data_IF_086518931878
#
_entry.id   IF_086518931878
#
_cell.length_a   1.000
_cell.length_b   1.000
_cell.length_c   1.000
_cell.angle_alpha   90.00
_cell.angle_beta   90.00
_cell.angle_gamma   90.00
#
_symmetry.space_group_name_H-M   'P 1'
#
loop_
_entity.id
_entity.type
_entity.pdbx_description
1 polymer ?
#
# COMPACT_ATOMS: atom_id res chain seq x y z
N UNK A 1 -26.34 10.04 2.73
CA UNK A 1 -25.11 9.06 3.15
C UNK A 1 -24.05 9.01 2.43
N UNK A 2 -24.03 9.11 1.14
CA UNK A 2 -23.30 9.80 0.16
C UNK A 2 -22.46 11.07 0.28
N UNK A 3 -22.63 11.56 1.21
CA UNK A 3 -21.71 12.67 1.85
C UNK A 3 -20.60 12.55 2.72
N UNK A 4 -20.94 10.83 3.39
CA UNK A 4 -20.26 10.71 4.51
C UNK A 4 -18.83 9.86 3.78
N UNK A 5 -19.48 9.03 2.77
CA UNK A 5 -18.45 8.56 2.13
C UNK A 5 -17.42 9.17 1.06
N UNK A 6 -18.25 10.55 0.51
CA UNK A 6 -17.15 11.32 -0.49
C UNK A 6 -16.57 11.94 0.82
N UNK A 7 -16.56 12.25 1.93
CA UNK A 7 -15.60 12.68 2.92
C UNK A 7 -14.34 12.23 3.03
N UNK A 8 -14.49 10.92 3.45
CA UNK A 8 -13.78 10.08 3.43
C UNK A 8 -12.52 9.94 1.81
N UNK A 9 -13.17 10.03 0.54
CA UNK A 9 -12.40 10.54 -0.90
C UNK A 9 -11.28 11.40 -0.14
N UNK A 10 -11.97 12.65 -0.03
CA UNK A 10 -11.57 14.26 0.26
C UNK A 10 -10.06 14.19 0.84
N UNK A 11 -11.15 13.82 2.29
CA UNK A 11 -9.41 13.43 3.22
C UNK A 11 -8.96 12.59 3.10
N UNK A 12 -8.84 11.48 2.15
CA UNK A 12 -7.19 11.12 2.33
C UNK A 12 -7.08 11.86 0.62
N UNK A 13 -7.52 11.76 -0.19
CA UNK A 13 -6.53 13.38 -1.14
C UNK A 13 -5.66 13.71 -0.67
N UNK A 14 -6.33 14.94 0.28
CA UNK A 14 -5.40 15.76 0.55
C UNK A 14 -4.66 15.48 1.61
N UNK A 15 -4.52 14.05 2.35
CA UNK A 15 -3.81 13.75 2.78
C UNK A 15 -2.55 13.44 2.59
N UNK A 16 -2.52 12.28 1.67
CA UNK A 16 -1.72 12.31 0.22
C UNK A 16 -1.28 13.36 -0.45
N UNK A 17 -2.03 14.65 -0.49
CA UNK A 17 -1.35 15.63 -1.38
C UNK A 17 -0.02 16.35 -0.24
N UNK A 18 -0.64 16.27 1.15
CA UNK A 18 0.29 17.19 2.33
C UNK A 18 1.46 16.00 2.30
N UNK A 19 1.11 14.56 2.20
CA UNK A 19 2.29 14.17 2.78
C UNK A 19 3.31 14.02 1.69
N UNK A 20 2.79 13.93 0.53
CA UNK A 20 3.80 14.31 -0.85
C UNK A 20 4.64 15.42 -0.67
N UNK A 21 4.23 16.91 -0.24
CA UNK A 21 4.59 17.86 -0.31
C UNK A 21 5.93 17.90 0.65
N UNK A 22 5.10 17.45 1.89
CA UNK A 22 6.12 17.61 2.95
C UNK A 22 7.18 16.26 2.63
N UNK A 23 7.08 14.98 2.11
CA UNK A 23 8.56 14.50 2.04
C UNK A 23 8.99 14.72 0.39
N UNK A 24 8.68 15.37 -0.31
CA UNK A 24 9.35 16.23 -1.52
C UNK A 24 10.26 17.28 -1.04
N UNK A 25 9.30 17.94 -0.24
CA UNK A 25 10.10 19.27 0.15
C UNK A 25 11.71 18.71 1.01
N UNK A 26 11.65 17.69 2.17
CA UNK A 26 12.37 17.49 2.49
C UNK A 26 13.67 16.58 1.59
N UNK A 27 13.25 15.72 0.63
CA UNK A 27 13.82 14.86 -0.45
C UNK A 27 14.96 16.34 -1.27
N UNK A 28 13.74 16.69 -1.96
CA UNK A 28 14.93 17.80 -3.13
C UNK A 28 15.31 18.72 -2.42
N UNK A 29 15.20 19.51 -1.21
CA UNK A 29 15.93 20.72 -0.74
C UNK A 29 17.31 20.32 -0.21
N UNK A 30 17.98 19.19 -0.37
CA UNK A 30 19.73 18.69 -0.12
C UNK A 30 20.49 19.06 -1.15
N UNK A 31 21.02 20.51 -1.64
CA UNK A 31 21.88 20.46 -1.84
C UNK A 31 23.12 19.38 -2.22
N UNK A 32 23.73 19.00 -1.40
CA UNK A 32 24.65 18.04 -0.80
C UNK A 32 23.94 17.02 0.19
N UNK A 33 23.09 16.25 -0.54
CA UNK A 33 23.21 14.70 -0.07
C UNK A 33 23.64 14.00 0.26
N UNK A 34 23.53 13.57 1.77
CA UNK A 34 24.75 12.18 1.97
C UNK A 34 23.94 11.44 2.53
N UNK A 35 22.88 11.08 2.18
CA UNK A 35 21.88 9.80 2.43
C UNK A 35 22.33 8.69 1.91
N UNK A 36 22.43 7.61 2.18
CA UNK A 36 22.71 6.32 2.02
C UNK A 36 21.74 6.16 0.01
N UNK A 37 22.38 5.50 -0.81
CA UNK A 37 21.04 4.79 -2.17
C UNK A 37 20.25 4.57 -1.60
N UNK A 38 19.75 4.14 -0.72
CA UNK A 38 18.76 3.10 -0.46
C UNK A 38 17.56 4.16 -0.05
N UNK A 39 18.05 5.42 0.98
CA UNK A 39 17.22 5.92 1.24
C UNK A 39 16.69 6.83 0.51
N UNK A 40 17.45 7.24 -0.42
CA UNK A 40 17.21 7.92 -1.52
C UNK A 40 16.58 7.13 -2.61
N UNK A 41 16.56 6.21 -2.78
CA UNK A 41 15.48 5.36 -3.73
C UNK A 41 14.68 5.07 -2.99
N UNK A 42 13.92 4.78 -1.78
CA UNK A 42 13.25 4.64 -1.11
C UNK A 42 12.41 5.77 -0.69
N UNK A 43 12.46 7.23 -0.46
CA UNK A 43 12.07 8.40 -0.43
C UNK A 43 11.35 8.90 -2.06
N UNK A 44 12.47 8.09 -2.89
CA UNK A 44 11.59 8.43 -4.30
C UNK A 44 10.59 7.32 -5.00
N UNK A 45 10.60 6.39 -4.34
CA UNK A 45 9.41 5.48 -4.60
C UNK A 45 8.33 5.74 -3.83
N UNK A 46 8.55 6.55 -2.47
CA UNK A 46 7.65 6.60 -1.38
C UNK A 46 6.57 7.95 -2.27
N UNK A 47 7.42 8.76 -3.03
CA UNK A 47 6.67 9.78 -3.62
C UNK A 47 6.28 9.58 -4.76
N UNK A 48 6.55 8.76 -5.64
CA UNK A 48 6.08 8.34 -6.79
C UNK A 48 4.83 7.20 -6.59
N UNK A 49 4.66 6.68 -5.36
CA UNK A 49 3.33 5.71 -4.61
C UNK A 49 2.24 6.88 -4.77
N UNK A 50 2.84 8.04 -3.62
CA UNK A 50 2.21 9.00 -3.37
C UNK A 50 1.48 9.60 -4.69
N UNK A 51 2.14 10.17 -5.52
CA UNK A 51 1.65 10.65 -7.46
C UNK A 51 1.07 9.81 -7.60
N UNK A 52 0.66 8.25 -7.96
CA UNK A 52 0.54 6.99 -8.17
C UNK A 52 -0.97 7.48 -7.49
N UNK A 53 -0.97 7.51 -6.56
CA UNK A 53 -2.44 7.63 -6.11
C UNK A 53 -3.35 8.90 -5.92
N UNK A 54 -2.96 9.95 -5.75
CA UNK A 54 -3.29 11.21 -6.37
C UNK A 54 -3.67 11.52 -7.93
N UNK A 55 -2.84 10.63 -8.32
CA UNK A 55 -3.46 10.55 -10.20
C UNK A 55 -4.11 9.80 -9.82
N UNK A 56 -3.96 8.45 -9.59
CA UNK A 56 -5.67 8.00 -9.39
C UNK A 56 -7.30 8.51 -8.90
N UNK A 57 -7.18 9.24 -7.72
CA UNK A 57 -8.12 9.91 -7.31
C UNK A 57 -8.24 10.91 -7.98
N UNK A 58 -7.59 11.92 -8.48
CA UNK A 58 -8.07 13.09 -9.08
C UNK A 58 -8.87 12.75 -10.87
N UNK A 59 -8.28 11.43 -11.41
CA UNK A 59 -8.87 10.64 -12.32
C UNK A 59 -10.43 10.65 -11.96
N UNK A 60 -10.92 10.23 -10.86
CA UNK A 60 -12.80 9.40 -10.05
C UNK A 60 -12.92 10.97 -10.30
N UNK A 61 -12.69 12.11 -9.96
CA UNK A 61 -12.87 13.36 -9.40
C UNK A 61 -13.33 14.06 -10.71
N UNK A 62 -12.21 14.23 -11.21
CA UNK A 62 -12.39 15.26 -12.71
C UNK A 62 -13.36 14.00 -14.07
N UNK A 63 -14.42 15.33 -14.01
CA UNK A 63 -15.04 14.93 -15.34
C UNK A 63 -14.53 14.70 -16.24
N UNK A 64 -14.62 13.39 -17.52
CA UNK A 64 -13.78 13.39 -18.46
C UNK A 64 -14.04 14.63 -19.75
N UNK A 65 -12.88 15.66 -19.77
CA UNK A 65 -12.42 16.61 -20.89
C UNK A 65 -13.04 16.37 -22.04
N UNK A 66 -14.30 15.86 -22.71
CA UNK A 66 -14.16 16.42 -23.82
C UNK A 66 -13.56 16.02 -25.21
N UNK A 67 -13.11 15.25 -25.23
CA UNK A 67 -12.52 14.07 -26.24
C UNK A 67 -13.88 13.31 -27.17
N UNK A 68 -14.57 13.64 -27.92
CA UNK A 68 -15.64 13.17 -28.35
C UNK A 68 -14.88 12.50 -29.72
N UNK A 69 -13.93 12.44 -30.00
CA UNK A 69 -13.48 11.78 -31.32
C UNK A 69 -13.03 10.21 -31.25
N UNK A 70 -14.00 8.87 -31.51
CA UNK A 70 -14.15 7.49 -30.75
C UNK A 70 -12.16 7.06 -30.94
N UNK A 71 -11.72 7.53 -32.67
CA UNK A 71 -10.35 6.77 -32.71
C UNK A 71 -9.08 7.64 -31.82
N UNK A 72 -9.34 9.08 -31.60
CA UNK A 72 -8.42 9.17 -30.42
C UNK A 72 -8.90 8.98 -29.41
N UNK A 73 -9.98 8.61 -28.91
CA UNK A 73 -10.39 8.10 -27.27
C UNK A 73 -10.02 7.01 -27.56
N UNK A 74 -10.14 5.82 -28.08
CA UNK A 74 -9.56 4.55 -28.03
C UNK A 74 -7.93 4.47 -27.88
N UNK A 75 -7.11 4.88 -28.53
CA UNK A 75 -6.02 5.00 -27.97
C UNK A 75 -5.69 5.40 -26.56
N UNK A 76 -6.33 6.98 -26.59
CA UNK A 76 -6.42 7.77 -25.20
C UNK A 76 -6.11 6.89 -24.05
N UNK A 77 -7.24 6.36 -23.88
CA UNK A 77 -7.99 5.27 -22.82
C UNK A 77 -7.14 3.76 -22.96
N UNK A 78 -6.93 3.41 -23.57
CA UNK A 78 -5.78 1.77 -24.08
C UNK A 78 -4.00 2.36 -23.41
N UNK A 79 -4.12 3.82 -24.07
CA UNK A 79 -2.28 4.33 -23.44
C UNK A 79 -2.22 4.81 -22.14
N UNK A 80 -3.59 5.29 -21.81
CA UNK A 80 -3.48 5.44 -20.18
C UNK A 80 -3.48 4.86 -19.26
N UNK A 81 -4.62 3.28 -19.42
CA UNK A 81 -4.60 2.14 -18.72
C UNK A 81 -3.52 1.32 -18.82
N UNK A 82 -2.42 1.29 -19.78
CA UNK A 82 -0.91 1.01 -19.74
C UNK A 82 -0.44 1.18 -19.23
N UNK A 83 0.09 2.65 -19.30
CA UNK A 83 0.82 3.79 -18.38
C UNK A 83 0.44 3.46 -17.32
N UNK A 84 -0.86 3.58 -16.71
CA UNK A 84 -1.34 3.49 -15.10
C UNK A 84 -0.66 2.17 -14.73
N UNK A 85 -1.09 1.04 -15.28
CA UNK A 85 -0.40 -0.34 -15.07
C UNK A 85 0.77 -0.33 -14.62
N UNK A 86 1.55 -0.01 -15.62
CA UNK A 86 3.39 -0.05 -15.66
C UNK A 86 3.60 1.01 -14.58
N UNK A 87 3.19 2.05 -14.03
CA UNK A 87 3.44 2.75 -12.76
C UNK A 87 3.35 2.24 -11.61
N UNK A 88 1.89 1.45 -11.41
CA UNK A 88 1.69 0.96 -10.04
C UNK A 88 2.55 -0.68 -10.23
N UNK A 89 2.54 -1.20 -11.17
CA UNK A 89 3.75 -2.36 -10.89
C UNK A 89 5.04 -2.44 -10.49
N UNK A 90 5.70 -0.62 -11.72
CA UNK A 90 6.69 -0.64 -10.91
C UNK A 90 7.44 0.00 -9.90
N UNK A 91 6.33 0.98 -9.21
CA UNK A 91 6.72 1.51 -7.99
C UNK A 91 6.30 0.47 -7.00
N UNK A 92 5.37 -0.85 -7.16
CA UNK A 92 5.59 -1.85 -5.55
C UNK A 92 6.80 -2.65 -5.78
N UNK A 93 6.51 -3.14 -7.18
CA UNK A 93 8.26 -4.38 -7.22
C UNK A 93 9.23 -3.41 -7.00
N UNK A 94 9.60 -2.53 -6.99
CA UNK A 94 11.13 -1.74 -6.69
C UNK A 94 10.88 -1.48 -5.35
N UNK A 95 10.02 -1.33 -4.67
CA UNK A 95 9.63 -0.98 -3.20
C UNK A 95 10.10 -2.31 -2.10
N UNK A 96 9.62 -3.22 -2.78
CA UNK A 96 9.73 -4.57 -2.56
C UNK A 96 11.06 -5.29 -2.69
N UNK A 97 12.07 -4.76 -3.66
CA UNK A 97 12.61 -5.46 -4.55
C UNK A 97 14.14 -5.09 -4.53
N UNK A 98 14.46 -3.67 -3.77
CA UNK A 98 15.62 -2.62 -3.93
C UNK A 98 15.51 -2.44 -2.57
N UNK A 99 14.54 -1.85 -1.71
CA UNK A 99 14.86 -1.33 -0.48
C UNK A 99 14.91 -1.80 0.95
N UNK A 100 14.25 -3.10 1.55
CA UNK A 100 14.36 -3.66 2.57
C UNK A 100 15.37 -4.74 2.75
N UNK A 101 16.02 -5.59 1.48
CA UNK A 101 16.70 -6.15 0.98
C UNK A 101 17.09 -6.13 -0.60
N UNK A 102 18.46 -5.94 -1.03
CA UNK A 102 18.34 -5.78 -2.62
C UNK A 102 18.60 -6.50 -3.38
N UNK A 103 17.61 -7.50 -3.68
CA UNK A 103 17.55 -8.71 -4.12
C UNK A 103 17.86 -8.21 -5.85
N UNK A 104 17.49 -7.33 -6.23
CA UNK A 104 18.24 -6.79 -7.81
C UNK A 104 19.99 -5.84 -7.06
N UNK A 105 20.80 -6.63 -7.32
CA UNK A 105 21.83 -6.11 -6.95
C UNK A 105 22.83 -5.82 -8.75
N UNK A 106 22.13 -5.87 -9.37
CA UNK A 106 23.01 -5.29 -10.66
C UNK A 106 21.90 -4.71 -11.29
N UNK A 107 22.78 -3.56 -11.91
CA UNK A 107 21.53 -2.91 -13.06
C UNK A 107 21.21 -3.17 -14.44
N UNK A 108 21.94 -4.66 -14.63
CA UNK A 108 20.94 -5.16 -15.60
C UNK A 108 19.76 -6.26 -15.50
N UNK A 109 19.40 -6.41 -13.93
CA UNK A 109 18.56 -7.22 -13.18
C UNK A 109 17.55 -5.83 -12.80
N UNK A 110 17.46 -4.99 -12.79
CA UNK A 110 16.69 -3.74 -12.76
C UNK A 110 16.00 -3.57 -14.06
N UNK A 111 16.89 -3.52 -15.20
CA UNK A 111 16.68 -3.72 -16.45
C UNK A 111 15.66 -4.83 -17.03
N UNK A 112 15.82 -5.94 -16.74
CA UNK A 112 15.01 -7.02 -16.86
C UNK A 112 13.59 -6.82 -16.09
N UNK A 113 13.63 -7.13 -14.72
CA UNK A 113 12.53 -6.72 -14.22
C UNK A 113 11.59 -5.13 -15.08
N UNK A 114 12.29 -4.14 -15.31
CA UNK A 114 11.68 -3.09 -16.34
C UNK A 114 10.99 -3.72 -17.71
N UNK A 115 11.61 -4.47 -18.05
CA UNK A 115 11.30 -5.30 -19.44
C UNK A 115 10.09 -5.88 -19.14
N UNK A 116 10.46 -6.70 -18.17
CA UNK A 116 9.21 -7.89 -17.81
C UNK A 116 7.95 -7.33 -16.91
N UNK A 117 7.80 -6.14 -16.48
CA UNK A 117 6.91 -5.08 -16.35
C UNK A 117 6.03 -4.87 -17.93
N UNK A 118 6.88 -4.19 -18.71
CA UNK A 118 6.12 -3.77 -20.16
C UNK A 118 6.21 -5.34 -20.57
N UNK A 119 6.53 -6.44 -21.04
CA UNK A 119 5.96 -7.59 -21.42
C UNK A 119 5.01 -8.00 -20.58
N UNK A 120 4.78 -8.06 -19.71
CA UNK A 120 3.45 -8.66 -18.58
C UNK A 120 2.52 -7.46 -18.83
N UNK A 121 2.99 -6.44 -18.58
CA UNK A 121 0.93 -5.53 -19.52
C UNK A 121 0.70 -5.32 -20.40
N UNK A 122 1.75 -5.64 -21.41
CA UNK A 122 0.84 -6.31 -23.20
C UNK A 122 0.60 -7.34 -22.76
N UNK A 123 0.76 -8.40 -22.33
CA UNK A 123 0.15 -9.63 -22.09
C UNK A 123 -1.02 -10.00 -21.35
N UNK A 124 -1.07 -9.27 -20.16
CA UNK A 124 -2.29 -8.59 -19.33
C UNK A 124 -3.82 -8.11 -19.78
N UNK A 125 -2.93 -7.48 -20.85
CA UNK A 125 -3.89 -6.62 -21.87
C UNK A 125 -4.36 -7.08 -22.81
N UNK A 126 -3.49 -7.82 -23.79
CA UNK A 126 -3.36 -7.94 -25.00
C UNK A 126 -4.41 -9.47 -25.23
N UNK A 127 -4.14 -10.16 -24.44
CA UNK A 127 -4.94 -11.62 -23.88
C UNK A 127 -6.64 -10.99 -24.14
N UNK A 128 -7.24 -10.29 -24.53
CA UNK A 128 -8.33 -9.66 -25.38
C UNK A 128 -8.53 -10.27 -26.15
N UNK A 129 -9.50 -11.34 -26.46
CA UNK A 129 -10.69 -11.24 -27.64
C UNK A 129 -11.28 -9.86 -27.93
N UNK A 130 -11.84 -10.06 -28.97
CA UNK A 130 -12.54 -9.04 -29.49
C UNK A 130 -13.59 -8.34 -28.75
N UNK A 131 -13.99 -8.95 -27.99
CA UNK A 131 -15.81 -9.40 -27.48
C UNK A 131 -15.57 -9.80 -25.99
N UNK A 132 -14.22 -9.56 -25.27
CA UNK A 132 -13.77 -9.88 -24.14
C UNK A 132 -13.35 -8.74 -23.16
N UNK A 133 -14.37 -8.51 -21.94
CA UNK A 133 -14.04 -7.57 -20.75
C UNK A 133 -12.50 -6.99 -21.06
N UNK A 134 -12.38 -6.10 -21.41
CA UNK A 134 -10.40 -5.41 -21.23
C UNK A 134 -9.57 -5.63 -20.30
N UNK A 135 -10.51 -5.74 -18.53
CA UNK A 135 -10.16 -6.36 -17.63
C UNK A 135 -9.01 -7.40 -17.05
N UNK A 136 -9.73 -8.26 -17.30
CA UNK A 136 -10.01 -9.99 -16.96
C UNK A 136 -9.15 -11.50 -17.34
N UNK A 137 -8.15 -11.44 -18.40
CA UNK A 137 -7.72 -12.38 -19.33
C UNK A 137 -6.43 -12.79 -19.06
N UNK A 138 -5.83 -12.12 -17.92
CA UNK A 138 -4.63 -12.62 -17.46
C UNK A 138 -3.74 -11.68 -16.06
N UNK A 139 -3.26 -12.10 -15.41
CA UNK A 139 -2.63 -11.60 -14.55
C UNK A 139 -1.77 -11.92 -13.48
N UNK A 140 -0.46 -11.71 -15.13
CA UNK A 140 1.39 -12.75 -14.67
C UNK A 140 1.46 -11.01 -14.01
N UNK A 141 0.96 -9.99 -13.97
CA UNK A 141 2.28 -8.70 -13.43
C UNK A 141 1.35 -8.81 -11.68
N UNK A 142 0.16 -9.32 -11.89
CA UNK A 142 -0.21 -9.43 -9.91
C UNK A 142 0.32 -10.74 -9.38
N UNK A 143 0.86 -11.79 -10.49
CA UNK A 143 1.54 -12.94 -10.00
C UNK A 143 2.73 -12.62 -9.29
N UNK A 144 3.20 -11.93 -10.67
CA UNK A 144 5.38 -10.89 -10.44
C UNK A 144 4.72 -9.88 -8.89
N UNK A 145 4.06 -9.41 -8.95
CA UNK A 145 4.04 -8.81 -7.16
C UNK A 145 3.76 -9.90 -6.15
N UNK A 146 3.36 -10.98 -6.11
CA UNK A 146 2.91 -11.90 -5.17
C UNK A 146 4.58 -12.76 -4.99
N UNK A 147 4.89 -12.59 -5.86
CA UNK A 147 6.68 -13.21 -5.50
C UNK A 147 7.49 -12.43 -4.95
N UNK A 148 7.25 -11.10 -5.28
CA UNK A 148 8.11 -9.83 -4.74
C UNK A 148 7.51 -9.96 -3.21
N UNK A 149 6.35 -9.97 -2.86
CA UNK A 149 5.90 -10.11 -1.84
C UNK A 149 6.06 -10.95 -1.18
N UNK A 150 6.35 -12.55 -1.46
CA UNK A 150 7.15 -13.14 -0.71
C UNK A 150 8.51 -12.91 -0.08
N UNK A 151 9.16 -12.22 -0.76
CA UNK A 151 10.31 -11.79 -0.61
C UNK A 151 10.33 -11.16 0.81
N UNK A 152 9.25 -9.67 0.87
CA UNK A 152 9.30 -8.80 2.08
C UNK A 152 8.74 -9.51 2.95
N UNK A 153 7.97 -10.72 2.87
CA UNK A 153 6.99 -11.61 4.05
C UNK A 153 7.76 -12.52 4.61
N UNK A 154 8.67 -12.71 4.12
CA UNK A 154 10.15 -13.85 4.80
C UNK A 154 10.80 -13.12 5.85
N UNK A 155 11.15 -11.66 5.33
CA UNK A 155 11.81 -10.64 6.24
C UNK A 155 11.25 -10.52 7.62
N UNK A 156 9.55 -9.76 6.85
CA UNK A 156 8.55 -9.13 8.01
C UNK A 156 8.41 -10.00 8.81
N UNK A 157 8.17 -11.30 8.64
CA UNK A 157 7.58 -12.43 9.37
C UNK A 157 8.59 -13.24 10.82
N UNK A 158 10.22 -13.15 9.59
CA UNK A 158 11.54 -13.94 10.82
C UNK A 158 11.64 -12.61 11.79
N UNK A 159 11.55 -11.42 11.32
CA UNK A 159 11.64 -9.93 12.09
C UNK A 159 10.15 -10.41 13.52
N UNK A 160 9.16 -10.72 12.99
CA UNK A 160 7.81 -10.59 14.25
C UNK A 160 8.45 -12.23 15.26
N UNK A 161 8.79 -13.19 14.11
CA UNK A 161 8.62 -14.28 14.94
C UNK A 161 10.49 -14.54 15.79
N UNK A 162 11.14 -13.66 15.24
CA UNK A 162 12.37 -13.60 16.23
C UNK A 162 13.26 -12.20 16.29
N UNK A 163 12.74 -11.09 17.04
CA UNK A 163 12.78 -9.37 16.95
C UNK A 163 14.36 -9.66 17.54
N UNK A 164 15.40 -9.30 17.03
CA UNK A 164 16.91 -8.87 17.97
C UNK A 164 16.36 -8.11 19.06
N UNK A 165 17.29 -8.18 19.83
CA UNK A 165 17.26 -7.30 21.19
C UNK A 165 17.54 -5.99 20.70
N UNK A 166 16.41 -4.73 21.55
CA UNK A 166 16.94 -3.33 21.31
C UNK A 166 18.40 -2.77 21.34
N UNK A 167 18.63 -3.49 22.54
CA UNK A 167 20.53 -2.80 22.50
C UNK A 167 21.56 -3.83 21.88
N UNK A 168 21.29 -4.13 20.87
CA UNK A 168 21.90 -5.16 19.94
C UNK A 168 22.88 -3.98 19.15
N UNK A 169 23.88 -3.94 19.07
CA UNK A 169 24.54 -2.97 18.22
C UNK A 169 25.45 -3.78 17.05
N UNK A 170 25.47 -4.92 16.88
CA UNK A 170 26.28 -5.80 15.98
C UNK A 170 25.49 -5.62 14.39
N UNK A 171 26.01 -5.64 13.49
CA UNK A 171 25.10 -4.79 12.37
C UNK A 171 24.79 -6.29 11.73
N UNK A 172 24.64 -7.28 11.61
CA UNK A 172 23.61 -8.19 11.87
C UNK A 172 21.88 -7.59 12.23
N UNK A 173 22.15 -7.57 13.75
CA UNK A 173 21.03 -7.16 14.25
C UNK A 173 20.36 -5.89 13.95
N UNK A 174 21.44 -4.62 13.73
CA UNK A 174 20.55 -3.49 12.87
C UNK A 174 20.32 -3.93 11.60
N UNK A 175 21.12 -4.48 10.55
CA UNK A 175 20.14 -4.83 9.24
C UNK A 175 18.93 -5.54 9.37
N UNK A 176 19.04 -6.15 10.29
CA UNK A 176 17.52 -7.35 10.44
C UNK A 176 16.44 -6.38 11.15
N UNK A 177 16.64 -5.16 11.93
CA UNK A 177 15.69 -4.46 12.69
C UNK A 177 15.53 -3.35 11.49
N UNK A 178 16.45 -2.95 10.72
CA UNK A 178 15.82 -2.05 9.53
C UNK A 178 15.28 -2.66 8.40
N UNK A 179 15.62 -4.06 8.36
CA UNK A 179 15.30 -4.76 6.50
C UNK A 179 13.74 -4.92 7.43
N UNK A 180 13.68 -5.74 8.26
CA UNK A 180 12.10 -6.42 9.10
C UNK A 180 11.07 -5.27 8.85
N UNK A 181 11.34 -4.26 10.01
CA UNK A 181 10.32 -3.02 9.91
C UNK A 181 10.08 -2.44 8.67
N UNK A 182 10.97 -2.48 7.56
CA UNK A 182 10.34 -1.87 6.11
C UNK A 182 9.67 -2.84 5.46
N UNK A 183 10.16 -4.37 5.59
CA UNK A 183 9.29 -5.14 5.02
C UNK A 183 7.54 -5.48 5.92
N UNK A 184 7.15 -5.20 7.00
CA UNK A 184 6.53 -4.97 7.83
C UNK A 184 5.93 -3.61 7.24
N UNK A 185 6.26 -2.68 6.68
CA UNK A 185 5.78 -1.25 6.47
C UNK A 185 5.29 -1.66 4.84
N UNK A 186 6.10 -2.28 4.12
CA UNK A 186 5.74 -2.47 2.55
C UNK A 186 4.86 -3.40 2.71
N UNK A 187 5.03 -4.34 2.99
CA UNK A 187 3.40 -5.09 2.79
C UNK A 187 2.31 -4.63 3.49
N UNK A 188 2.28 -4.21 4.49
CA UNK A 188 0.88 -2.90 5.03
C UNK A 188 0.13 -2.46 3.90
N UNK A 189 1.04 -1.60 3.23
CA UNK A 189 0.73 -0.79 1.49
C UNK A 189 0.69 -1.80 0.52
N UNK A 190 1.04 -3.34 0.26
CA UNK A 190 0.82 -4.10 -0.70
C UNK A 190 -0.53 -5.08 -0.62
N UNK A 191 -0.80 -4.51 1.34
CA UNK A 191 -1.77 -5.35 1.12
C UNK A 191 -3.08 -4.21 1.12
N UNK A 192 -3.65 -4.36 0.19
CA UNK A 192 -4.82 -4.05 -0.81
C UNK A 192 -5.97 -4.69 -0.22
N UNK A 193 -7.19 -3.82 -0.95
CA UNK A 193 -8.49 -4.66 -0.92
C UNK A 193 -8.71 -6.74 -0.79
N UNK A 194 -7.68 -7.14 -1.40
CA UNK A 194 -7.72 -8.48 -1.56
C UNK A 194 -7.38 -9.08 0.07
N UNK A 195 -6.43 -8.59 1.34
CA UNK A 195 -6.81 -8.70 2.37
C UNK A 195 -8.19 -9.47 2.73
N UNK A 196 -9.00 -8.52 2.82
CA UNK A 196 -10.18 -8.92 2.98
C UNK A 196 -11.18 -10.03 2.28
N UNK A 197 -10.24 -10.78 1.98
CA UNK A 197 -10.79 -11.91 1.21
C UNK A 197 -9.96 -13.23 1.07
N UNK A 198 -9.24 -12.94 2.24
CA UNK A 198 -8.17 -14.12 2.82
C UNK A 198 -8.85 -15.52 3.22
N UNK A 199 -10.06 -14.90 3.97
CA UNK A 199 -11.00 -16.18 4.60
C UNK A 199 -11.58 -16.84 3.59
N UNK A 200 -12.56 -15.88 2.26
CA UNK A 200 -13.09 -16.31 1.52
C UNK A 200 -12.31 -17.69 0.67
N UNK A 201 -11.43 -17.13 0.70
CA UNK A 201 -10.52 -18.45 -0.48
C UNK A 201 -10.11 -19.65 0.32
N UNK A 202 -10.31 -20.19 1.69
CA UNK A 202 -10.15 -21.10 2.62
C UNK A 202 -11.12 -21.87 3.28
N UNK A 203 -12.52 -21.09 3.19
CA UNK A 203 -13.34 -21.28 3.51
C UNK A 203 -14.54 -21.95 1.84
N UNK A 204 -13.80 -21.48 0.75
CA UNK A 204 -14.38 -21.91 -0.29
C UNK A 204 -15.55 -20.69 -0.43
N UNK A 205 -16.25 -20.04 0.23
CA UNK A 205 -17.18 -19.38 0.36
C UNK A 205 -17.25 -17.87 -0.83
N UNK A 206 -18.49 -17.79 -1.30
CA UNK A 206 -18.45 -16.30 -2.50
C UNK A 206 -17.65 -15.65 -2.07
N UNK A 207 -17.17 -15.24 -1.13
CA UNK A 207 -16.27 -14.12 -0.57
C UNK A 207 -14.95 -14.80 -1.35
N UNK A 208 -15.05 -15.22 -1.68
CA UNK A 208 -13.56 -14.91 -2.36
C UNK A 208 -13.59 -14.80 -3.80
N UNK A 209 -14.96 -14.21 -4.28
CA UNK A 209 -15.40 -13.77 -5.50
C UNK A 209 -14.64 -13.53 -7.02
N UNK A 210 -13.64 -13.03 -6.77
CA UNK A 210 -12.89 -12.26 -7.96
C UNK A 210 -12.40 -13.61 -8.52
N UNK A 211 -12.37 -14.98 -8.16
CA UNK A 211 -11.63 -16.27 -8.71
C UNK A 211 -13.11 -16.70 -9.95
N UNK A 212 -14.31 -16.87 -9.82
CA UNK A 212 -15.02 -17.21 -10.72
C UNK A 212 -15.71 -16.39 -11.53
N UNK A 213 -16.12 -15.35 -11.80
CA UNK A 213 -16.79 -14.11 -12.82
C UNK A 213 -15.32 -14.38 -13.64
N UNK A 214 -14.38 -13.46 -13.11
CA UNK A 214 -13.07 -13.56 -14.43
C UNK A 214 -12.52 -15.07 -15.10
N UNK A 215 -12.41 -16.26 -14.20
CA UNK A 215 -12.57 -17.43 -15.41
C UNK A 215 -13.70 -17.75 -16.24
N UNK A 216 -14.94 -17.64 -15.31
CA UNK A 216 -15.71 -17.63 -16.60
C UNK A 216 -16.17 -16.90 -17.39
N UNK A 217 -15.58 -15.41 -17.34
CA UNK A 217 -15.40 -14.71 -18.20
C UNK A 217 -14.01 -15.16 -19.54
N UNK A 218 -13.47 -15.21 -19.00
CA UNK A 218 -11.90 -15.71 -19.73
C UNK A 218 -12.36 -16.90 -20.63
N UNK A 219 -13.19 -17.90 -20.07
CA UNK A 219 -13.77 -19.23 -20.92
C UNK A 219 -14.64 -18.78 -21.68
N UNK A 220 -15.81 -17.75 -21.51
CA UNK A 220 -16.71 -17.68 -22.22
C UNK A 220 -16.06 -16.81 -23.39
N UNK A 221 -15.29 -15.83 -23.37
CA UNK A 221 -14.30 -15.26 -24.32
C UNK A 221 -12.94 -15.76 -24.84
N UNK A 222 -12.67 -16.60 -24.64
CA UNK A 222 -11.00 -17.13 -25.14
C UNK A 222 -11.06 -18.45 -24.90
N UNK A 223 -12.51 -19.50 -24.46
CA UNK A 223 -12.46 -20.86 -24.27
C UNK A 223 -11.59 -21.11 -23.31
N UNK A 224 -11.72 -22.96 -23.06
CA UNK A 224 -11.43 -23.01 -21.76
C UNK A 224 -10.10 -23.02 -21.12
N UNK A 225 -9.34 -23.31 -22.36
CA UNK A 225 -7.75 -23.20 -21.97
C UNK A 225 -7.32 -21.80 -21.25
N UNK A 226 -7.51 -20.61 -21.74
CA UNK A 226 -7.63 -19.20 -21.22
C UNK A 226 -8.22 -19.29 -19.20
N UNK A 227 -9.41 -19.56 -19.95
CA UNK A 227 -9.79 -20.37 -18.59
C UNK A 227 -9.38 -20.85 -17.28
N UNK A 228 -9.10 -22.08 -17.55
CA UNK A 228 -8.13 -22.52 -16.60
C UNK A 228 -6.68 -21.79 -16.69
N UNK A 229 -5.90 -21.30 -17.45
CA UNK A 229 -4.61 -20.45 -17.01
C UNK A 229 -5.16 -19.32 -16.45
N UNK A 230 -6.20 -18.47 -16.44
CA UNK A 230 -6.36 -17.30 -15.60
C UNK A 230 -7.03 -18.28 -14.06
N UNK A 231 -7.61 -19.31 -13.86
CA UNK A 231 -7.68 -19.85 -12.90
C UNK A 231 -6.55 -19.97 -11.93
N UNK A 232 -5.52 -20.86 -12.47
CA UNK A 232 -4.40 -21.14 -12.44
C UNK A 232 -3.69 -19.85 -11.61
N UNK A 233 -3.61 -18.68 -12.31
CA UNK A 233 -3.35 -17.31 -11.85
C UNK A 233 -3.95 -16.72 -10.62
N UNK A 234 -5.09 -16.51 -10.66
CA UNK A 234 -6.14 -16.86 -9.45
C UNK A 234 -5.81 -16.88 -8.29
N UNK A 235 -6.09 -18.56 -8.35
CA UNK A 235 -5.38 -19.07 -7.19
C UNK A 235 -4.65 -19.25 -6.66
N UNK A 236 -3.25 -18.89 -7.58
CA UNK A 236 -1.89 -18.84 -6.82
C UNK A 236 -2.10 -17.46 -6.38
N UNK A 237 -2.48 -16.25 -6.63
CA UNK A 237 -2.87 -14.59 -6.34
C UNK A 237 -3.26 -14.60 -5.20
N UNK A 238 -4.62 -15.46 -4.83
CA UNK A 238 -5.23 -15.56 -3.66
C UNK A 238 -4.35 -16.68 -2.67
N UNK A 239 -4.18 -17.47 -2.96
CA UNK A 239 -3.52 -18.71 -2.43
C UNK A 239 -2.14 -17.83 -1.74
N UNK A 240 -1.42 -17.02 -2.49
CA UNK A 240 -0.35 -16.44 -1.65
C UNK A 240 -1.04 -15.14 -0.92
N UNK A 241 -1.88 -14.52 -0.94
CA UNK A 241 -1.89 -13.44 -0.36
C UNK A 241 -2.47 -13.92 1.53
N UNK A 242 -3.61 -15.38 1.25
CA UNK A 242 -3.95 -15.72 2.20
C UNK A 242 -2.95 -16.29 3.18
N UNK A 243 -1.77 -17.11 2.41
CA UNK A 243 -1.29 -17.39 3.50
C UNK A 243 -0.54 -16.28 4.25
N UNK A 244 0.43 -15.49 3.19
CA UNK A 244 0.64 -13.92 4.31
C UNK A 244 -0.11 -13.37 5.02
N UNK A 245 -1.32 -13.25 5.09
CA UNK A 245 -2.12 -12.77 5.75
C UNK A 245 -1.95 -14.07 7.43
N UNK A 246 -2.58 -15.44 6.94
CA UNK A 246 -2.66 -15.77 8.37
C UNK A 246 -1.11 -15.78 8.70
N UNK A 247 -0.01 -16.25 8.24
CA UNK A 247 0.63 -16.41 8.73
C UNK A 247 1.54 -15.41 9.18
N UNK A 248 0.81 -13.96 8.78
CA UNK A 248 1.01 -12.62 9.91
C UNK A 248 -0.11 -12.37 10.99
N UNK A 249 -1.19 -12.78 10.64
CA UNK A 249 -1.78 -12.94 12.16
C UNK A 249 -1.62 -13.57 13.16
N UNK A 250 -1.04 -15.14 13.08
CA UNK A 250 -0.90 -16.11 14.04
C UNK A 250 1.23 -15.05 14.01
N UNK A 251 1.96 -14.65 13.68
CA UNK A 251 3.29 -14.19 13.72
C UNK A 251 2.92 -13.29 14.49
N UNK A 252 1.79 -12.06 14.54
CA UNK A 252 1.57 -11.15 15.58
C UNK A 252 0.87 -11.64 16.74
N UNK A 253 0.53 -13.14 16.93
CA UNK A 253 -0.23 -13.30 18.32
C UNK A 253 1.18 -14.10 19.04
N UNK A 254 1.92 -14.61 18.19
CA UNK A 254 3.05 -15.08 19.06
C UNK A 254 4.22 -14.27 19.36
N UNK A 255 3.94 -13.03 18.60
CA UNK A 255 4.53 -11.75 18.78
C UNK A 255 4.29 -11.34 19.99
N UNK A 256 2.99 -10.94 20.37
CA UNK A 256 2.26 -10.38 21.35
C UNK A 256 2.51 -10.97 23.24
N UNK A 257 2.67 -12.23 22.41
CA UNK A 257 2.61 -13.24 24.06
C UNK A 257 4.13 -13.02 24.22
N UNK A 258 4.74 -13.33 23.13
CA UNK A 258 6.53 -13.11 23.70
C UNK A 258 6.72 -11.83 24.06
N UNK A 259 6.57 -10.78 24.11
CA UNK A 259 6.02 -9.67 24.47
C UNK A 259 5.59 -9.51 26.14
N UNK A 260 4.59 -10.20 25.98
CA UNK A 260 3.73 -9.83 27.13
C UNK A 260 4.66 -11.35 28.18
N UNK A 261 5.18 -12.16 28.19
CA UNK A 261 5.84 -12.91 28.69
C UNK A 261 7.87 -12.18 28.85
N UNK A 262 7.67 -10.78 28.20
CA UNK A 262 9.21 -10.66 28.09
C UNK A 262 10.36 -10.70 27.99
N UNK A 263 9.77 -12.04 26.89
CA UNK A 263 10.88 -12.62 25.59
C UNK A 263 11.23 -11.68 24.52
N UNK A 264 10.30 -10.98 23.95
CA UNK A 264 10.52 -9.84 23.33
C UNK A 264 10.19 -8.79 23.71
N UNK A 265 11.31 -7.66 22.99
CA UNK A 265 11.20 -6.37 22.91
C UNK A 265 9.80 -5.82 23.06
N UNK A 266 9.21 -4.88 23.68
CA UNK A 266 8.16 -3.65 22.70
C UNK A 266 8.71 -2.87 21.93
N UNK A 267 8.71 -2.91 20.84
CA UNK A 267 9.29 -2.26 19.68
C UNK A 267 7.35 -1.86 17.94
N UNK A 268 8.71 -1.36 17.45
CA UNK A 268 7.55 -1.25 15.91
C UNK A 268 7.02 -2.52 15.88
N UNK A 269 7.24 -4.04 15.66
CA UNK A 269 6.92 -4.90 15.54
C UNK A 269 5.62 -4.87 16.24
N UNK A 270 5.36 -4.59 17.36
CA UNK A 270 4.41 -4.68 18.11
C UNK A 270 3.61 -3.65 18.06
N UNK A 271 3.74 -2.59 17.42
CA UNK A 271 2.57 -1.85 16.49
C UNK A 271 2.42 -2.49 15.23
N UNK A 272 3.10 -2.86 14.72
CA UNK A 272 2.25 -3.91 13.27
C UNK A 272 2.14 -4.84 13.95
N UNK A 273 2.28 -5.65 14.61
CA UNK A 273 1.14 -6.35 15.27
C UNK A 273 -0.14 -6.28 15.58
N UNK A 274 -0.05 -5.14 16.46
CA UNK A 274 -1.85 -4.61 16.77
C UNK A 274 -2.03 -4.40 15.69
N UNK A 275 -1.45 -3.82 15.04
CA UNK A 275 -2.23 -3.35 13.38
C UNK A 275 -2.61 -4.45 12.33
N UNK A 276 -2.15 -5.21 12.09
CA UNK A 276 -2.25 -6.73 11.84
C UNK A 276 -3.39 -7.46 12.52
N UNK A 277 -3.33 -7.66 13.40
CA UNK A 277 -4.33 -8.25 14.33
C UNK A 277 -6.00 -7.10 14.39
N UNK A 278 -5.84 -5.86 14.17
CA UNK A 278 -7.06 -5.10 13.62
C UNK A 278 -7.23 -5.17 12.65
N UNK A 279 -6.35 -5.79 11.92
CA UNK A 279 -6.77 -6.09 10.44
C UNK A 279 -7.96 -6.77 10.22
N UNK A 280 -7.13 -8.35 10.91
CA UNK A 280 -8.13 -9.39 10.63
C UNK A 280 -9.49 -9.18 11.33
N UNK A 281 -9.33 -8.37 12.51
CA UNK A 281 -11.07 -7.98 12.93
C UNK A 281 -11.74 -7.85 12.05
N UNK A 282 -11.57 -6.59 11.37
CA UNK A 282 -12.22 -6.20 10.39
C UNK A 282 -12.46 -7.23 9.00
N UNK A 283 -11.48 -8.38 8.55
CA UNK A 283 -11.90 -9.40 7.61
C UNK A 283 -12.67 -10.40 8.35
N UNK A 284 -12.53 -10.63 9.60
CA UNK A 284 -13.87 -11.46 10.28
C UNK A 284 -14.58 -10.62 10.06
N UNK A 285 -14.94 -9.32 10.76
CA UNK A 285 -16.38 -8.55 10.46
C UNK A 285 -16.97 -8.99 9.09
N UNK A 286 -16.11 -8.37 8.59
CA UNK A 286 -16.80 -8.41 6.74
C UNK A 286 -17.01 -9.56 6.23
N UNK A 287 -15.89 -10.59 6.66
CA UNK A 287 -16.70 -11.79 6.32
C UNK A 287 -17.99 -12.45 6.74
N UNK A 288 -18.12 -12.36 8.34
CA UNK A 288 -19.62 -12.69 8.71
C UNK A 288 -20.42 -11.72 8.64
N UNK A 289 -20.35 -10.59 7.89
CA UNK A 289 -21.27 -9.91 7.14
C UNK A 289 -21.89 -10.47 6.08
N UNK A 290 -20.58 -10.77 4.61
CA UNK A 290 -20.99 -11.41 3.86
C UNK A 290 -21.75 -12.59 4.14
N UNK A 291 -21.37 -13.50 4.52
CA UNK A 291 -21.46 -14.57 4.79
C UNK A 291 -23.43 -14.59 5.90
N UNK A 292 -23.68 -14.22 6.40
CA UNK A 292 -24.82 -14.12 7.39
C UNK A 292 -25.82 -12.99 6.53
N UNK A 293 -25.15 -12.76 5.19
CA UNK A 293 -26.65 -11.92 4.86
C UNK A 293 -26.70 -10.38 5.53
N UNK A 294 -26.12 -9.80 6.27
CA UNK A 294 -26.28 -8.60 6.93
C UNK A 294 -25.85 -7.49 5.84
N UNK A 295 -24.57 -7.96 5.06
CA UNK A 295 -24.73 -6.55 4.37
C UNK A 295 -24.24 -7.36 2.78
N UNK A 296 -24.59 -7.04 1.52
CA UNK A 296 -25.16 -7.32 0.14
C UNK A 296 -24.00 -6.44 -0.65
N UNK A 297 -22.74 -7.23 -1.20
CA UNK A 297 -22.22 -6.37 -2.64
C UNK A 297 -22.82 -7.16 -3.65
N UNK A 298 -22.52 -6.11 -4.77
CA UNK A 298 -22.53 -6.87 -6.22
C UNK A 298 -20.89 -7.67 -6.50
N UNK A 299 -21.00 -8.31 -7.85
CA UNK A 299 -20.44 -8.97 -8.58
C UNK A 299 -18.97 -8.24 -8.83
N UNK A 300 -19.11 -6.67 -8.60
CA UNK A 300 -18.28 -5.79 -8.62
C UNK A 300 -17.70 -5.27 -7.55
N UNK A 301 -18.39 -5.71 -6.12
CA UNK A 301 -17.72 -5.07 -4.75
C UNK A 301 -18.31 -4.06 -4.45
N UNK A 302 -19.57 -3.50 -5.57
CA UNK A 302 -20.42 -2.49 -5.39
C UNK A 302 -21.17 -2.70 -3.95
N UNK A 303 -21.54 -1.60 -2.84
CA UNK A 303 -22.18 -2.44 -1.92
C UNK A 303 -23.62 -1.96 -2.70
N UNK A 304 -24.62 -2.94 -2.35
CA UNK A 304 -26.06 -2.56 -2.73
C UNK A 304 -26.71 -2.01 -2.04
N UNK A 305 -26.68 -1.98 -0.64
CA UNK A 305 -27.27 -1.80 1.00
C UNK A 305 -26.26 -0.85 1.73
N UNK A 306 -27.06 0.03 2.69
CA UNK A 306 -26.33 0.87 3.44
C UNK A 306 -25.52 0.18 4.18
N UNK A 307 -25.30 -0.84 4.76
CA UNK A 307 -24.42 -2.25 5.46
C UNK A 307 -23.52 -1.90 5.14
N UNK A 308 -23.87 -2.73 4.12
CA UNK A 308 -22.42 -3.03 3.06
C UNK A 308 -21.49 -1.85 2.61
N UNK A 309 -22.12 -0.37 2.54
CA UNK A 309 -21.53 0.55 2.58
C UNK A 309 -20.35 1.05 3.30
N UNK A 310 -21.34 1.22 4.42
CA UNK A 310 -20.50 1.39 5.79
C UNK A 310 -19.52 0.24 5.99
N UNK A 311 -19.36 -1.08 5.32
CA UNK A 311 -18.84 -1.87 5.88
C UNK A 311 -17.43 -1.81 4.64
N UNK A 312 -17.68 -1.89 3.59
CA UNK A 312 -16.38 -1.06 2.47
C UNK A 312 -16.00 -0.19 2.80
N UNK A 313 -16.59 1.21 3.56
CA UNK A 313 -15.93 2.27 4.55
C UNK A 313 -15.04 1.82 5.30
N UNK A 314 -15.26 1.25 6.14
CA UNK A 314 -14.17 0.93 7.19
C UNK A 314 -13.35 -0.08 6.80
N UNK A 315 -13.44 -0.78 5.94
CA UNK A 315 -12.55 -2.05 5.46
C UNK A 315 -11.23 -1.18 4.29
N UNK A 316 -11.96 -1.33 3.11
CA UNK A 316 -11.74 -0.94 2.19
C UNK A 316 -10.86 0.77 1.71
N UNK A 317 -12.26 1.36 2.27
CA UNK A 317 -11.70 3.28 2.18
C UNK A 317 -10.88 3.74 3.40
N UNK A 318 -10.88 2.62 4.72
CA UNK A 318 -10.00 3.12 5.74
C UNK A 318 -8.52 2.89 5.38
N UNK A 319 -8.47 2.00 4.92
CA UNK A 319 -6.95 1.14 4.42
C UNK A 319 -6.39 1.93 3.26
N UNK A 320 -6.94 2.34 2.58
CA UNK A 320 -6.71 2.91 1.19
C UNK A 320 -6.23 4.25 1.32
N UNK A 321 -7.06 4.95 2.24
CA UNK A 321 -7.77 6.51 2.45
C UNK A 321 -6.74 7.23 3.48
N UNK A 322 -6.69 6.63 4.57
CA UNK A 322 -6.25 6.85 5.58
C UNK A 322 -4.36 6.06 6.14
N UNK A 323 -4.43 4.99 5.96
CA UNK A 323 -3.29 3.62 6.58
C UNK A 323 -2.49 3.83 5.86
N UNK A 324 -2.82 4.14 4.31
CA UNK A 324 -1.48 4.17 3.38
C UNK A 324 -0.77 5.53 3.31
N UNK A 325 -1.26 6.84 3.28
CA UNK A 325 -0.39 7.63 3.76
C UNK A 325 0.05 8.00 4.75
N UNK A 326 -0.37 7.63 5.49
CA UNK A 326 0.46 7.04 7.23
C UNK A 326 1.52 6.18 7.23
N UNK A 327 1.27 5.21 6.33
CA UNK A 327 2.64 4.14 6.59
C UNK A 327 3.68 4.84 5.28
N UNK A 328 2.83 6.03 4.30
CA UNK A 328 4.17 6.38 3.53
C UNK A 328 4.91 7.50 4.08
N UNK A 329 4.20 8.36 4.99
CA UNK A 329 5.32 9.15 6.13
C UNK A 329 5.51 8.36 7.16
N UNK A 330 5.28 7.43 7.77
CA UNK A 330 6.39 6.30 8.53
C UNK A 330 7.49 5.66 7.84
N UNK A 331 7.56 5.38 6.60
CA UNK A 331 8.59 5.30 5.64
C UNK A 331 9.17 6.00 5.82
N UNK A 332 9.00 7.50 5.15
CA UNK A 332 9.50 8.81 5.23
C UNK A 332 10.61 9.10 6.49
N UNK A 333 9.87 9.03 7.68
CA UNK A 333 10.31 9.48 8.56
C UNK A 333 10.73 8.39 9.62
N UNK A 334 10.42 7.40 10.20
CA UNK A 334 10.84 6.73 11.03
C UNK A 334 12.06 5.58 10.07
N UNK A 335 11.79 5.38 8.64
CA UNK A 335 13.01 4.49 8.13
C UNK A 335 14.30 5.65 8.23
N UNK A 336 13.98 7.00 7.91
CA UNK A 336 15.28 8.00 7.89
C UNK A 336 15.18 8.07 6.65
N UNK A 337 14.35 8.03 5.48
CA UNK A 337 14.05 8.37 4.25
C UNK A 337 14.46 9.85 3.30
N UNK A 338 14.08 10.33 4.62
CA UNK A 338 14.42 12.39 4.63
C UNK A 338 14.86 12.47 5.81
N UNK A 339 16.00 13.70 5.69
CA UNK A 339 16.58 13.97 6.74
C UNK A 339 15.88 15.11 7.65
N UNK A 340 15.66 15.00 8.94
CA UNK A 340 15.03 15.93 9.78
C UNK A 340 16.16 16.21 10.77
N UNK A 341 16.80 17.28 10.96
CA UNK A 341 18.06 17.89 11.46
C UNK A 341 17.51 18.83 12.34
N UNK A 342 17.05 20.09 12.20
CA UNK A 342 16.64 21.36 12.58
C UNK A 342 15.21 21.21 13.21
N UNK A 343 15.31 22.11 14.37
CA UNK A 343 14.05 22.15 15.17
C UNK A 343 12.79 22.89 14.64
N UNK A 344 13.25 23.44 13.61
CA UNK A 344 12.22 23.90 12.67
C UNK A 344 11.79 22.76 11.80
N UNK A 345 12.29 22.09 11.19
CA UNK A 345 11.76 20.25 10.61
C UNK A 345 10.98 19.65 11.65
N UNK A 346 11.49 19.54 12.96
CA UNK A 346 10.68 18.75 13.97
C UNK A 346 9.36 19.31 14.01
N UNK A 347 9.79 21.04 14.05
CA UNK A 347 7.76 21.49 14.26
C UNK A 347 7.27 21.18 12.82
N UNK A 348 7.55 21.03 11.66
CA UNK A 348 7.25 20.43 10.28
C UNK A 348 6.31 19.50 10.88
N UNK A 349 7.16 18.30 10.80
CA UNK A 349 6.76 17.23 11.45
C UNK A 349 5.90 17.10 12.22
N UNK A 350 5.75 17.69 12.91
CA UNK A 350 4.75 17.46 14.27
C UNK A 350 3.53 18.11 13.67
N UNK A 351 3.61 19.11 12.41
CA UNK A 351 2.71 19.80 12.29
C UNK A 351 1.63 18.36 10.78
N UNK A 352 2.86 17.83 10.82
CA UNK A 352 1.73 16.65 9.82
C UNK A 352 1.63 15.87 10.61
N UNK A 353 2.34 15.22 12.12
CA UNK A 353 1.75 14.03 12.04
C UNK A 353 0.22 14.57 12.83
N UNK A 354 0.17 15.95 13.54
CA UNK A 354 -0.61 15.84 14.01
C UNK A 354 -1.99 16.10 12.79
N UNK A 355 -1.85 16.63 11.81
CA UNK A 355 -3.10 16.67 10.92
C UNK A 355 -3.68 15.28 10.49
N UNK A 356 -2.31 14.57 10.02
CA UNK A 356 -2.77 13.35 10.04
C UNK A 356 -3.51 12.32 10.97
N UNK A 357 -3.16 12.51 12.22
CA UNK A 357 -4.33 11.90 13.53
C UNK A 357 -5.42 12.54 13.49
N UNK A 358 -5.74 13.85 13.47
CA UNK A 358 -7.09 14.79 13.33
C UNK A 358 -7.78 13.89 12.10
N UNK A 359 -7.17 14.01 10.57
CA UNK A 359 -7.88 13.24 9.67
C UNK A 359 -8.14 11.73 10.02
N UNK A 360 -7.57 11.18 10.52
CA UNK A 360 -7.68 9.71 11.05
C UNK A 360 -8.77 9.71 12.01
N UNK A 361 -8.69 10.25 13.35
CA UNK A 361 -9.84 10.50 13.94
C UNK A 361 -11.29 11.20 13.51
N UNK A 362 -11.11 12.38 12.86
CA UNK A 362 -12.14 12.64 12.30
C UNK A 362 -12.88 11.77 11.09
N UNK A 363 -12.84 11.18 10.11
CA UNK A 363 -13.02 10.20 9.98
C UNK A 363 -13.44 8.95 10.43
N UNK A 364 -12.74 8.58 11.38
CA UNK A 364 -13.15 7.10 12.22
C UNK A 364 -14.36 7.68 13.17
N UNK A 365 -14.14 8.91 13.22
CA UNK A 365 -15.67 9.53 13.88
C UNK A 365 -16.82 9.12 13.16
N UNK A 366 -17.02 10.01 11.85
CA UNK A 366 -17.71 9.82 11.27
C UNK A 366 -18.02 8.74 10.89
N UNK A 367 -17.54 7.72 10.76
CA UNK A 367 -18.04 6.12 10.36
C UNK A 367 -18.62 5.43 11.55
N UNK A 368 -17.74 5.55 12.67
CA UNK A 368 -18.03 5.52 13.97
C UNK A 368 -19.82 6.11 14.35
N UNK A 369 -20.30 7.07 14.04
CA UNK A 369 -21.67 7.65 14.71
C UNK A 369 -22.59 6.77 13.26
N UNK A 370 -21.76 6.45 12.22
CA UNK A 370 -22.75 5.79 11.87
C UNK A 370 -23.13 4.49 12.39
N UNK A 371 -22.46 4.05 12.79
CA UNK A 371 -22.69 2.35 13.73
C UNK A 371 -22.96 2.47 14.45
N UNK A 372 -22.53 3.69 15.71
CA UNK A 372 -22.93 3.74 16.87
C UNK A 372 -23.45 5.34 17.17
N UNK A 373 -24.60 5.77 17.33
CA UNK A 373 -24.82 7.01 17.52
C UNK A 373 -24.84 7.78 18.80
N UNK A 374 -23.18 7.74 18.83
CA UNK A 374 -22.70 8.48 20.03
C UNK A 374 -22.65 9.89 19.90
N UNK A 375 -22.86 11.06 20.64
CA UNK A 375 -23.12 12.31 19.93
C UNK A 375 -21.51 12.50 20.08
N UNK A 376 -21.26 13.78 18.94
CA UNK A 376 -20.05 14.44 17.76
C UNK A 376 -19.29 14.83 19.26
N UNK A 377 -19.82 15.58 20.31
CA UNK A 377 -19.55 15.95 21.84
C UNK A 377 -18.42 15.01 22.37
N UNK A 378 -18.91 13.91 22.60
CA UNK A 378 -18.46 13.08 23.58
C UNK A 378 -16.93 12.35 22.69
N UNK A 379 -17.07 12.40 21.62
CA UNK A 379 -16.15 11.71 20.66
C UNK A 379 -14.83 12.89 20.80
N UNK A 380 -15.24 13.85 20.51
CA UNK A 380 -15.12 15.12 20.22
C UNK A 380 -14.12 15.55 21.49
N UNK A 381 -14.22 15.56 23.02
CA UNK A 381 -13.97 15.28 23.88
C UNK A 381 -13.12 14.45 24.12
N UNK A 382 -12.85 13.27 23.52
CA UNK A 382 -12.19 12.14 23.80
C UNK A 382 -10.93 12.23 23.14
N UNK A 383 -10.89 12.31 21.62
CA UNK A 383 -9.91 13.20 21.22
C UNK A 383 -8.98 14.05 21.59
N UNK A 384 -9.74 15.31 21.89
CA UNK A 384 -9.82 16.23 22.36
C UNK A 384 -8.83 16.45 23.76
N UNK A 385 -8.83 15.32 24.52
CA UNK A 385 -8.41 14.93 25.81
C UNK A 385 -6.95 14.20 25.19
N UNK A 386 -7.48 13.12 24.46
CA UNK A 386 -6.23 12.54 24.01
C UNK A 386 -4.88 13.79 23.37
N UNK A 387 -5.26 14.72 22.37
CA UNK A 387 -4.74 15.89 21.83
C UNK A 387 -3.66 16.63 22.99
N UNK A 388 -5.23 16.65 24.39
CA UNK A 388 -4.31 17.43 25.53
C UNK A 388 -3.64 17.44 26.62
N UNK A 389 -3.18 15.93 26.16
CA UNK A 389 -2.26 15.42 27.29
C UNK A 389 -0.93 14.96 27.02
N UNK A 390 -0.65 15.66 26.10
CA UNK A 390 1.04 15.85 25.33
C UNK A 390 1.16 14.34 24.75
N UNK A 391 0.44 13.78 24.44
CA UNK A 391 0.46 12.72 23.57
C UNK A 391 1.68 12.39 22.41
N UNK A 392 1.17 13.88 21.43
CA UNK A 392 1.71 14.18 20.33
C UNK A 392 3.56 14.05 20.51
N UNK A 393 4.24 14.52 21.59
CA UNK A 393 5.54 14.30 21.85
C UNK A 393 5.90 12.95 21.50
N UNK A 394 5.55 11.91 22.51
CA UNK A 394 5.51 11.08 22.42
C UNK A 394 5.59 10.21 20.87
N UNK A 395 4.67 10.85 20.43
CA UNK A 395 4.26 10.27 18.66
C UNK A 395 5.76 10.82 18.31
N UNK A 396 6.23 12.14 18.41
CA UNK A 396 7.27 12.72 17.71
C UNK A 396 8.28 11.60 17.75
N UNK A 397 8.89 11.44 19.26
CA UNK A 397 9.77 10.70 19.78
C UNK A 397 9.88 9.23 19.41
N UNK A 398 8.90 8.86 19.46
CA UNK A 398 8.05 7.46 18.76
C UNK A 398 8.74 7.34 16.60
N UNK A 399 8.49 8.64 16.28
CA UNK A 399 8.83 8.51 14.66
C UNK A 399 10.18 9.36 14.47
N UNK A 400 10.39 9.51 15.11
CA UNK A 400 12.46 9.95 15.12
C UNK A 400 12.90 9.18 14.64
N UNK A 401 13.50 8.67 13.52
CA UNK A 401 14.57 7.50 13.01
C UNK A 401 15.56 7.32 13.85
N UNK A 402 15.57 5.58 14.28
CA UNK A 402 16.58 5.37 15.10
C UNK A 402 17.96 5.38 14.48
N UNK A 403 19.23 5.96 15.21
CA UNK A 403 20.42 6.06 14.44
C UNK A 403 20.57 4.86 13.35
N UNK A 404 20.40 3.30 13.75
CA UNK A 404 20.82 2.74 12.66
C UNK A 404 20.13 2.57 11.08
N UNK A 405 18.68 3.46 11.64
CA UNK A 405 18.20 3.44 10.27
C UNK A 405 18.48 4.55 9.09
N UNK A 406 19.52 5.92 9.50
CA UNK A 406 20.21 6.71 9.21
C UNK A 406 21.95 6.30 8.51
N UNK A 407 22.30 5.29 9.17
CA UNK A 407 23.65 4.71 9.32
C UNK A 407 23.65 3.24 8.48
N UNK A 408 23.20 2.13 8.64
CA UNK A 408 23.27 1.33 7.96
C UNK A 408 22.50 1.17 7.09
N UNK A 409 23.46 1.04 5.69
CA UNK A 409 22.91 0.58 4.41
C UNK A 409 23.58 -0.54 3.53
N UNK A 410 23.06 -1.51 2.71
CA UNK A 410 23.70 -2.20 1.81
C UNK A 410 24.33 -1.50 1.08
N UNK A 411 25.61 -2.27 0.45
CA UNK A 411 26.59 -1.70 -0.47
C UNK A 411 26.08 -2.20 -1.87
N UNK A 412 25.68 -0.66 -3.03
CA UNK A 412 25.41 -1.26 -4.08
C UNK A 412 26.55 -0.73 -4.99
N UNK A 413 26.65 -2.32 -5.71
CA UNK A 413 27.83 -2.62 -6.58
C UNK A 413 28.25 -1.61 -7.90
N UNK A 414 27.14 -0.87 -7.86
CA UNK A 414 27.13 -0.29 -9.33
C UNK A 414 27.27 1.74 -9.32
N UNK A 415 26.89 2.36 -10.11
CA UNK A 415 26.88 3.65 -9.67
C UNK A 415 25.59 3.99 -9.70
N UNK A 416 25.38 4.43 -8.26
CA UNK A 416 23.90 4.62 -7.34
C UNK A 416 23.33 6.17 -8.40
N UNK A 417 23.68 6.71 -9.09
CA UNK A 417 23.19 7.82 -9.45
C UNK A 417 22.72 7.82 -10.86
N UNK A 418 23.02 6.22 -11.40
CA UNK A 418 22.43 5.51 -12.53
C UNK A 418 21.33 4.61 -12.38
N UNK A 419 21.73 4.15 -11.26
CA UNK A 419 20.57 3.51 -10.22
C UNK A 419 18.99 4.50 -10.27
N UNK A 420 19.28 5.31 -9.42
CA UNK A 420 18.49 6.66 -9.31
C UNK A 420 17.58 7.16 -10.43
N UNK A 421 18.49 7.28 -11.54
CA UNK A 421 17.76 8.01 -12.53
C UNK A 421 16.98 6.57 -13.99
N UNK A 422 17.71 5.65 -13.79
CA UNK A 422 17.32 4.55 -14.26
C UNK A 422 15.76 4.39 -14.05
N UNK A 423 15.79 4.06 -12.68
CA UNK A 423 14.55 3.84 -11.75
C UNK A 423 13.19 4.90 -11.78
N UNK A 424 13.36 6.10 -11.83
CA UNK A 424 12.82 6.95 -11.72
C UNK A 424 12.50 7.11 -13.58
N UNK A 425 13.15 7.21 -14.58
CA UNK A 425 12.83 6.95 -15.70
C UNK A 425 11.94 6.02 -16.26
N UNK A 426 12.03 4.51 -15.71
CA UNK A 426 10.91 3.62 -15.51
C UNK A 426 9.77 4.05 -15.08
N UNK A 427 9.94 4.45 -13.80
CA UNK A 427 8.40 5.14 -13.29
C UNK A 427 8.38 6.03 -13.84
N UNK A 428 8.70 7.13 -14.32
CA UNK A 428 8.39 8.37 -14.66
C UNK A 428 7.70 8.86 -16.15
N UNK A 429 8.51 7.78 -16.89
CA UNK A 429 7.82 8.33 -18.68
C UNK A 429 6.69 7.13 -18.43
N UNK A 430 5.84 6.48 -18.00
CA UNK A 430 4.51 5.87 -17.97
C UNK A 430 3.86 6.98 -16.83
N UNK A 431 4.34 7.61 -16.03
CA UNK A 431 3.49 8.76 -14.98
C UNK A 431 3.22 9.85 -15.85
N UNK A 432 4.53 10.57 -16.16
CA UNK A 432 3.90 11.56 -17.42
C UNK A 432 3.01 11.28 -18.67
N UNK A 433 3.30 9.58 -19.60
CA UNK A 433 2.27 9.34 -20.49
C UNK A 433 0.53 9.64 -19.91
N UNK A 434 0.79 8.85 -19.22
CA UNK A 434 -0.89 8.97 -17.71
C UNK A 434 -1.35 10.13 -17.38
N UNK A 435 -0.46 11.09 -17.05
CA UNK A 435 -0.80 12.40 -16.74
C UNK A 435 -1.30 13.09 -17.99
N UNK A 436 -0.36 13.10 -19.15
CA UNK A 436 -0.83 13.85 -20.03
C UNK A 436 -1.88 13.20 -20.90
N UNK A 437 -1.95 12.13 -21.60
CA UNK A 437 -3.25 11.41 -21.77
C UNK A 437 -4.72 11.56 -20.99
N UNK A 438 -4.31 12.10 -19.47
CA UNK A 438 -5.56 11.67 -18.77
C UNK A 438 -6.23 12.95 -18.46
N UNK A 439 -5.14 13.82 -18.40
CA UNK A 439 -5.26 14.92 -18.28
C UNK A 439 -5.94 16.11 -19.48
N UNK A 440 -5.89 15.36 -20.87
CA UNK A 440 -6.24 15.77 -22.06
C UNK A 440 -7.62 15.14 -22.37
N UNK A 441 -8.05 14.15 -21.56
CA UNK A 441 -9.32 13.12 -21.82
C UNK A 441 -10.18 13.64 -20.78
#
# INVERSE_FOLDING_TARGET
MDEGLELLDDIGLVLSVFILFFISYFHLRALNDDRTWDRKMGAALVIWLLLYFILRRLQELVPATGIEDPDVSGFIIEATAFASSMNFYYVHLFLMLLVPIPFLRNGWQIGVVGLMVVVFTFLDRSASAADADPYYNSMLLLSMIMVACLVCFSVGLRFLLFPPPLDADDSQSLAMRRSGYFALGTIAVVMDNMVFRSIGFVDGSGNAWWTFPTVNYSGASAGYNQAMITLAEMTFVLGTFSFIMIAFGIGSIYHLIKCYRKEHPVSLATVFSGYILFIWSLIFFRHWAYVSGYATWDMAENPLDDNAAIISALSDGFTFHLIYPTIALLHAVKFGLINIETERDRKILRIVALGVMVAIAAVFTTLLEIIIPVPDILLAVVCGLVLATGWERHLIDALEPDEEMKTISWAWPGDERKLLLGVNLMIGIPFVLKLLTGVIW
#
